data_IF_587390440231
#
_entry.id   IF_587390440231
#
_cell.length_a   1.000
_cell.length_b   1.000
_cell.length_c   1.000
_cell.angle_alpha   90.00
_cell.angle_beta   90.00
_cell.angle_gamma   90.00
#
_symmetry.space_group_name_H-M   'P 1'
#
loop_
_entity.id
_entity.type
_entity.pdbx_description
1 polymer ?
#
# COMPACT_ATOMS: atom_id res chain seq x y z
N UNK A 1 -11.69 -6.43 4.76
CA UNK A 1 -12.93 -6.66 3.32
C UNK A 1 -13.00 -7.71 3.15
N UNK A 2 -14.41 -7.95 2.37
CA UNK A 2 -14.54 -9.16 1.48
C UNK A 2 -14.56 -8.59 -0.14
N UNK A 3 -14.31 -7.50 -0.23
CA UNK A 3 -14.41 -6.77 -1.53
C UNK A 3 -13.14 -6.83 -2.58
N UNK A 4 -12.86 -7.34 -3.78
CA UNK A 4 -11.26 -7.11 -4.22
C UNK A 4 -12.06 -5.97 -5.35
N UNK A 5 -12.65 -5.20 -5.25
CA UNK A 5 -12.76 -3.52 -5.94
C UNK A 5 -13.93 -3.44 -6.80
N UNK A 6 -13.76 -2.15 -7.30
CA UNK A 6 -14.80 -2.39 -8.54
C UNK A 6 -14.97 -3.78 -9.83
N UNK A 7 -16.08 -3.96 -10.07
CA UNK A 7 -15.87 -4.82 -10.91
C UNK A 7 -16.13 -4.07 -12.44
N UNK A 8 -16.37 -3.08 -12.47
CA UNK A 8 -16.63 -1.84 -13.86
C UNK A 8 -14.81 -1.37 -14.73
N UNK A 9 -15.05 -1.52 -15.72
CA UNK A 9 -13.84 -1.98 -16.25
C UNK A 9 -13.69 -0.03 -16.61
N UNK A 10 -14.19 0.73 -16.48
CA UNK A 10 -13.81 2.14 -15.96
C UNK A 10 -13.12 2.45 -15.03
N UNK A 11 -13.02 1.13 -13.83
CA UNK A 11 -11.87 1.35 -12.73
C UNK A 11 -10.67 0.26 -13.09
N UNK A 12 -9.63 0.97 -12.49
CA UNK A 12 -8.79 0.06 -12.49
C UNK A 12 -8.43 -1.35 -12.32
N UNK A 13 -8.96 -1.15 -11.25
CA UNK A 13 -9.38 -2.54 -10.30
C UNK A 13 -10.08 -3.39 -11.39
N UNK A 14 -11.52 -3.30 -12.08
CA UNK A 14 -12.14 -3.46 -12.55
C UNK A 14 -11.18 -4.04 -14.12
N UNK A 15 -10.49 -3.45 -14.54
CA UNK A 15 -9.89 -3.34 -15.48
C UNK A 15 -8.77 -4.39 -15.50
N UNK A 16 -8.16 -4.62 -14.50
CA UNK A 16 -7.12 -5.71 -14.12
C UNK A 16 -7.86 -6.76 -14.16
N UNK A 17 -8.87 -6.98 -13.12
CA UNK A 17 -10.01 -8.13 -13.44
C UNK A 17 -10.32 -8.85 -14.58
N UNK A 18 -10.91 -7.22 -15.36
CA UNK A 18 -11.23 -8.55 -17.10
C UNK A 18 -9.46 -8.72 -17.72
N UNK A 19 -8.66 -8.37 -17.50
CA UNK A 19 -7.28 -8.91 -17.86
C UNK A 19 -7.36 -10.18 -17.23
N UNK A 20 -6.84 -10.39 -16.11
CA UNK A 20 -6.94 -11.47 -15.06
C UNK A 20 -7.53 -12.70 -15.67
N UNK A 21 -9.18 -12.43 -15.87
CA UNK A 21 -9.83 -13.46 -16.49
C UNK A 21 -9.66 -13.87 -17.79
N UNK A 22 -9.32 -12.83 -19.04
CA UNK A 22 -8.35 -13.32 -20.13
C UNK A 22 -7.59 -13.94 -20.19
N UNK A 23 -6.48 -14.28 -18.98
CA UNK A 23 -5.51 -14.93 -18.89
C UNK A 23 -6.02 -16.30 -18.04
N UNK A 24 -7.31 -16.74 -17.58
CA UNK A 24 -7.82 -18.08 -17.11
C UNK A 24 -6.98 -17.58 -15.64
N UNK A 25 -7.56 -16.86 -14.77
CA UNK A 25 -6.71 -16.56 -13.65
C UNK A 25 -8.04 -17.69 -12.54
N UNK A 26 -7.40 -18.75 -12.20
CA UNK A 26 -8.33 -19.08 -11.12
C UNK A 26 -8.79 -18.32 -10.07
N UNK A 27 -7.92 -17.44 -9.40
CA UNK A 27 -8.68 -16.44 -8.65
C UNK A 27 -9.78 -15.68 -8.75
N UNK A 28 -9.88 -14.82 -10.04
CA UNK A 28 -11.12 -14.50 -10.35
C UNK A 28 -12.63 -15.41 -11.22
N UNK A 29 -11.98 -16.54 -11.64
CA UNK A 29 -12.84 -17.62 -11.50
C UNK A 29 -13.57 -18.13 -10.67
N UNK A 30 -12.94 -18.25 -9.60
CA UNK A 30 -13.73 -18.38 -8.40
C UNK A 30 -14.17 -17.33 -7.31
N UNK A 31 -13.86 -16.28 -7.43
CA UNK A 31 -14.77 -15.29 -7.14
C UNK A 31 -16.09 -14.83 -7.66
N UNK A 32 -15.88 -15.07 -9.03
CA UNK A 32 -17.11 -14.79 -9.74
C UNK A 32 -18.11 -15.88 -8.93
N UNK A 33 -17.54 -17.26 -9.29
CA UNK A 33 -18.69 -18.05 -8.74
C UNK A 33 -18.89 -18.32 -7.08
N UNK A 34 -18.39 -17.19 -6.15
CA UNK A 34 -18.36 -17.40 -5.00
C UNK A 34 -18.78 -15.78 -4.58
N UNK A 35 -19.40 -14.94 -5.54
CA UNK A 35 -19.98 -13.84 -5.97
C UNK A 35 -20.90 -13.42 -4.41
N UNK A 36 -21.17 -12.52 -4.14
CA UNK A 36 -22.22 -12.04 -3.22
C UNK A 36 -22.77 -10.55 -3.67
N UNK A 37 -24.18 -10.07 -3.34
CA UNK A 37 -24.18 -8.63 -3.54
C UNK A 37 -23.60 -7.58 -3.04
N UNK A 38 -22.89 -6.94 -3.70
CA UNK A 38 -22.47 -5.45 -3.39
C UNK A 38 -21.89 -4.26 -4.24
N UNK A 39 -23.05 -4.14 -5.09
CA UNK A 39 -23.18 -2.88 -5.40
C UNK A 39 -22.26 -2.76 -6.89
N UNK A 40 -21.45 -2.23 -7.18
CA UNK A 40 -20.42 -2.17 -8.03
C UNK A 40 -19.13 -2.98 -8.33
N UNK A 41 -19.13 -3.24 -6.57
CA UNK A 41 -18.14 -4.09 -6.59
C UNK A 41 -17.67 -5.98 -6.71
N UNK A 42 -16.83 -6.39 -6.92
CA UNK A 42 -16.99 -8.17 -7.14
C UNK A 42 -16.35 -8.25 -5.45
N UNK A 43 -17.35 -8.84 -4.57
CA UNK A 43 -17.18 -9.25 -2.91
C UNK A 43 -17.55 -10.93 -2.79
N UNK A 44 -17.14 -11.46 -2.48
CA UNK A 44 -16.88 -12.84 -2.50
C UNK A 44 -17.32 -13.24 -1.06
N UNK A 45 -18.02 -14.34 -0.74
CA UNK A 45 -17.94 -15.16 0.16
C UNK A 45 -17.04 -15.67 0.86
N UNK A 46 -16.35 -15.31 2.22
CA UNK A 46 -15.00 -15.72 2.51
C UNK A 46 -14.51 -16.90 2.25
N UNK A 47 -15.56 -17.49 2.89
CA UNK A 47 -15.27 -19.15 3.14
C UNK A 47 -15.14 -20.19 2.24
N UNK A 48 -16.35 -19.80 1.56
CA UNK A 48 -16.75 -20.27 0.08
C UNK A 48 -15.76 -20.33 -0.56
N UNK A 49 -15.10 -19.03 -0.67
CA UNK A 49 -14.03 -18.94 -1.93
C UNK A 49 -13.07 -19.52 -1.15
N UNK A 50 -12.51 -19.38 -0.46
CA UNK A 50 -11.31 -20.03 0.31
C UNK A 50 -11.10 -21.52 0.03
N UNK A 51 -12.10 -22.07 0.24
CA UNK A 51 -12.82 -23.79 0.55
C UNK A 51 -12.50 -24.06 -0.94
N UNK A 52 -13.02 -23.19 -1.61
CA UNK A 52 -12.96 -23.54 -3.47
C UNK A 52 -11.28 -23.54 -4.29
N UNK A 53 -10.78 -22.52 -3.56
CA UNK A 53 -9.70 -22.52 -3.73
C UNK A 53 -8.67 -23.66 -3.14
N UNK A 54 -8.45 -24.06 -1.93
CA UNK A 54 -8.48 -24.54 -2.03
C UNK A 54 -8.48 -25.95 -1.73
N UNK A 55 -9.50 -26.67 -2.07
CA UNK A 55 -10.06 -27.82 -3.03
C UNK A 55 -9.63 -28.05 -4.40
N UNK A 56 -9.64 -26.90 -4.98
CA UNK A 56 -9.04 -27.05 -6.86
C UNK A 56 -7.43 -27.11 -6.57
N UNK A 57 -6.67 -26.51 -5.67
CA UNK A 57 -5.55 -26.87 -5.68
C UNK A 57 -4.68 -27.97 -4.81
N UNK A 58 -5.65 -28.78 -4.26
CA UNK A 58 -5.27 -30.20 -3.67
C UNK A 58 -6.18 -31.14 -5.33
N UNK A 59 -6.34 -30.95 -5.40
CA UNK A 59 -7.35 -31.79 -6.19
C UNK A 59 -6.10 -31.60 -7.85
N UNK A 60 -5.02 -30.79 -7.87
CA UNK A 60 -4.37 -30.74 -9.75
C UNK A 60 -2.95 -31.53 -9.10
N UNK A 61 -3.06 -32.32 -10.13
CA UNK A 61 -1.80 -33.14 -10.46
C UNK A 61 -0.47 -32.78 -10.33
N UNK A 62 -0.01 -31.79 -10.35
CA UNK A 62 1.08 -31.33 -11.16
C UNK A 62 1.45 -30.29 -9.41
N UNK A 63 0.61 -30.08 -8.55
CA UNK A 63 0.30 -29.61 -7.43
C UNK A 63 0.93 -30.44 -5.82
N UNK A 64 2.05 -30.27 -5.36
CA UNK A 64 2.14 -30.94 -4.22
C UNK A 64 1.77 -29.88 -2.97
N UNK A 65 0.86 -30.21 -1.80
CA UNK A 65 0.77 -29.20 -0.96
C UNK A 65 1.46 -29.60 0.52
N UNK A 66 2.89 -29.09 0.84
CA UNK A 66 3.26 -29.43 2.15
C UNK A 66 2.62 -28.27 3.14
N UNK A 67 2.56 -28.63 4.29
CA UNK A 67 1.78 -28.27 5.57
C UNK A 67 2.61 -27.46 6.61
N UNK A 68 3.60 -26.96 6.18
CA UNK A 68 5.04 -27.09 7.27
C UNK A 68 5.75 -25.31 6.75
N UNK A 69 6.07 -24.63 7.94
CA UNK A 69 7.18 -23.78 7.88
C UNK A 69 8.18 -23.90 7.16
N UNK A 70 8.01 -23.35 6.35
CA UNK A 70 9.63 -22.77 5.31
C UNK A 70 10.56 -21.96 5.79
N UNK A 71 11.49 -22.55 6.73
CA UNK A 71 12.88 -21.50 7.39
C UNK A 71 13.96 -21.78 6.11
N UNK A 72 14.29 -22.03 5.46
CA UNK A 72 15.46 -22.21 4.17
C UNK A 72 14.99 -22.18 2.96
N UNK A 73 15.72 -21.38 1.98
CA UNK A 73 15.12 -20.89 0.91
C UNK A 73 15.98 -22.17 -0.25
N UNK A 74 15.29 -22.75 -0.51
CA UNK A 74 15.98 -23.98 -1.28
C UNK A 74 16.96 -23.39 -2.88
N UNK A 75 18.19 -23.62 -3.02
CA UNK A 75 19.21 -22.84 -3.63
C UNK A 75 19.50 -23.92 -5.42
N UNK A 76 18.81 -25.15 -5.30
CA UNK A 76 18.86 -26.14 -6.24
C UNK A 76 17.22 -25.72 -7.61
N UNK A 77 16.65 -25.12 -6.60
CA UNK A 77 14.99 -24.74 -7.80
C UNK A 77 14.91 -23.69 -7.94
N UNK A 78 13.89 -23.19 -8.73
CA UNK A 78 13.00 -22.15 -9.08
C UNK A 78 12.32 -21.80 -7.75
N UNK A 79 12.53 -20.79 -7.04
CA UNK A 79 11.12 -20.14 -5.97
C UNK A 79 10.68 -19.15 -6.44
N UNK A 80 9.07 -19.09 -6.12
CA UNK A 80 8.42 -18.42 -6.30
C UNK A 80 8.30 -17.84 -4.57
N UNK A 81 8.44 -16.76 -3.86
CA UNK A 81 8.17 -16.44 -2.06
C UNK A 81 7.12 -15.34 -2.22
N UNK A 82 5.68 -15.96 -1.94
CA UNK A 82 4.47 -15.32 -1.73
C UNK A 82 3.95 -15.52 -0.08
N UNK A 83 4.49 -15.02 1.06
CA UNK A 83 4.83 -15.65 2.55
C UNK A 83 3.70 -14.18 2.73
N UNK A 84 3.29 -13.11 2.15
CA UNK A 84 2.09 -12.21 2.59
C UNK A 84 2.88 -11.22 3.46
N UNK A 85 1.94 -10.10 4.22
CA UNK A 85 2.82 -9.35 4.95
C UNK A 85 3.00 -10.21 6.03
N UNK A 86 2.45 -10.80 6.92
CA UNK A 86 2.84 -11.22 7.98
C UNK A 86 3.93 -12.52 8.20
N UNK A 87 5.21 -12.26 7.25
CA UNK A 87 5.90 -13.59 7.27
C UNK A 87 6.73 -13.91 8.91
N UNK A 88 6.89 -15.01 8.30
CA UNK A 88 7.47 -15.59 9.81
C UNK A 88 8.87 -14.88 9.96
N UNK A 89 9.82 -15.23 10.83
CA UNK A 89 10.82 -14.74 11.67
C UNK A 89 12.42 -15.16 10.70
N UNK A 90 11.69 -16.54 10.27
CA UNK A 90 12.80 -17.48 10.08
C UNK A 90 13.33 -16.97 8.49
N UNK A 91 12.06 -17.32 7.69
CA UNK A 91 12.17 -16.78 6.27
C UNK A 91 12.08 -15.20 5.75
N UNK A 92 11.89 -14.73 6.87
CA UNK A 92 12.37 -13.20 6.35
C UNK A 92 13.99 -12.73 6.93
N UNK A 93 14.44 -13.48 7.91
CA UNK A 93 16.03 -13.50 7.60
C UNK A 93 16.54 -14.38 6.81
N UNK A 94 16.09 -15.22 6.07
CA UNK A 94 16.25 -15.98 4.68
C UNK A 94 16.20 -14.81 3.63
N UNK A 95 15.16 -13.71 3.16
CA UNK A 95 14.97 -13.35 2.36
C UNK A 95 15.99 -11.92 2.36
N UNK A 96 16.51 -11.76 3.78
CA UNK A 96 17.81 -10.49 3.87
C UNK A 96 18.78 -11.05 3.34
N UNK A 97 19.12 -12.24 3.83
CA UNK A 97 20.51 -12.44 3.17
C UNK A 97 20.67 -12.78 1.97
N UNK A 98 19.22 -13.19 0.77
CA UNK A 98 19.23 -12.98 -0.56
C UNK A 98 18.86 -11.24 -0.83
N UNK A 99 18.69 -10.80 -0.66
CA UNK A 99 18.77 -9.20 -0.82
C UNK A 99 20.08 -8.29 -0.18
N UNK A 100 20.91 -9.15 0.28
CA UNK A 100 22.19 -8.53 0.81
C UNK A 100 22.01 -7.32 1.80
N UNK A 101 20.78 -7.74 2.52
CA UNK A 101 20.22 -6.96 3.46
C UNK A 101 19.53 -5.55 2.85
N UNK A 102 19.21 -5.10 1.55
CA UNK A 102 18.18 -4.24 1.10
C UNK A 102 16.97 -4.43 2.21
N UNK A 103 16.73 -2.73 2.29
CA UNK A 103 15.88 -2.84 3.64
C UNK A 103 14.83 -3.65 3.16
N UNK A 104 14.04 -4.74 3.76
CA UNK A 104 12.32 -5.17 4.15
C UNK A 104 12.30 -3.83 5.13
N UNK A 105 11.56 -3.23 4.79
CA UNK A 105 10.70 -2.30 5.67
C UNK A 105 9.15 -3.01 6.11
N UNK A 106 8.69 -3.05 7.03
CA UNK A 106 7.44 -4.07 7.61
C UNK A 106 6.12 -2.78 7.67
N UNK A 107 6.64 -1.42 7.61
CA UNK A 107 5.48 -0.40 7.53
C UNK A 107 5.89 0.35 6.12
N UNK A 108 4.70 0.70 5.59
CA UNK A 108 4.31 1.23 4.18
C UNK A 108 3.99 2.87 4.98
N UNK A 109 4.90 3.78 4.63
CA UNK A 109 4.07 5.28 4.90
C UNK A 109 4.15 6.01 3.59
N UNK A 110 3.34 5.80 3.10
CA UNK A 110 2.51 6.29 1.86
C UNK A 110 2.03 8.16 1.87
N UNK A 111 2.33 9.00 1.16
CA UNK A 111 1.84 9.84 1.01
C UNK A 111 0.85 10.00 -0.05
N UNK A 112 0.17 10.85 -0.23
CA UNK A 112 -1.00 11.06 -1.46
C UNK A 112 -0.41 11.27 -2.59
N UNK A 113 -0.41 10.33 -3.63
CA UNK A 113 -0.07 10.97 -4.94
C UNK A 113 -1.37 10.97 -6.16
N UNK A 114 -1.10 12.45 -6.51
CA UNK A 114 -1.80 12.89 -7.03
C UNK A 114 -1.47 13.19 -8.75
N UNK A 115 -1.95 12.61 -9.50
CA UNK A 115 -1.46 13.13 -11.47
C UNK A 115 -1.30 14.61 -11.80
N UNK A 116 -0.43 14.38 -12.29
CA UNK A 116 0.04 15.78 -12.61
C UNK A 116 -0.35 16.68 -13.59
N UNK A 117 -1.78 15.97 -14.30
CA UNK A 117 -2.32 16.93 -15.10
C UNK A 117 -3.21 17.61 -14.28
N UNK A 118 -3.54 17.13 -13.00
CA UNK A 118 -4.27 17.36 -12.03
C UNK A 118 -4.02 19.26 -11.08
N UNK A 119 -2.42 19.28 -11.46
CA UNK A 119 -2.04 20.56 -10.81
C UNK A 119 -2.12 21.56 -11.69
N UNK A 120 -2.87 22.51 -11.04
CA UNK A 120 -2.78 23.96 -11.37
C UNK A 120 -1.64 24.40 -11.59
N UNK A 121 -1.04 24.49 -12.58
CA UNK A 121 0.19 24.80 -13.23
C UNK A 121 0.83 26.74 -12.31
N UNK A 122 -0.61 27.40 -12.38
CA UNK A 122 -0.24 28.68 -12.42
C UNK A 122 0.06 28.94 -10.83
N UNK A 123 0.00 27.71 -9.54
CA UNK A 123 0.37 28.19 -8.48
C UNK A 123 1.41 27.32 -7.93
N UNK A 124 1.87 26.57 -8.75
CA UNK A 124 2.89 25.97 -8.44
C UNK A 124 4.25 26.56 -9.08
N UNK A 125 5.33 25.93 -8.41
CA UNK A 125 6.96 26.11 -9.27
C UNK A 125 7.62 25.00 -8.83
N UNK A 126 8.94 24.92 -10.19
CA UNK A 126 9.82 23.34 -10.13
C UNK A 126 10.90 24.36 -9.30
N UNK A 127 11.31 23.64 -8.34
CA UNK A 127 12.73 24.04 -7.99
C UNK A 127 13.35 22.71 -7.31
N UNK A 128 14.65 22.42 -7.17
CA UNK A 128 15.22 22.07 -5.63
C UNK A 128 15.77 23.16 -5.14
N UNK A 129 15.72 22.72 -3.68
CA UNK A 129 16.66 23.62 -2.49
C UNK A 129 18.08 24.02 -2.98
N UNK A 130 18.00 25.07 -3.13
CA UNK A 130 19.42 26.35 -2.76
C UNK A 130 20.16 25.89 -4.08
N UNK A 131 19.15 26.25 -5.57
CA UNK A 131 19.30 25.29 -6.87
C UNK A 131 20.15 24.06 -6.75
N UNK A 132 20.62 23.38 -5.72
CA UNK A 132 21.20 22.01 -6.10
C UNK A 132 20.33 21.10 -7.02
N UNK A 133 20.02 21.21 -8.11
CA UNK A 133 19.58 20.24 -8.74
C UNK A 133 18.50 21.09 -9.98
N UNK A 134 17.76 20.20 -10.62
CA UNK A 134 17.54 20.68 -12.23
C UNK A 134 15.70 20.70 -12.00
N UNK A 135 15.58 21.54 -10.48
CA UNK A 135 14.34 21.72 -10.32
C UNK A 135 13.13 19.72 -10.02
N UNK A 136 13.40 18.93 -9.53
CA UNK A 136 13.03 17.96 -9.36
C UNK A 136 11.70 17.77 -8.65
N UNK A 137 11.61 18.73 -7.85
CA UNK A 137 9.85 19.00 -7.09
C UNK A 137 9.01 20.06 -7.54
N UNK A 138 8.05 19.60 -7.84
CA UNK A 138 7.10 21.06 -7.56
C UNK A 138 6.30 21.17 -6.23
N UNK A 139 6.59 22.64 -5.86
CA UNK A 139 6.43 23.60 -4.54
C UNK A 139 5.34 23.84 -4.73
N UNK A 140 4.47 23.85 -3.45
CA UNK A 140 3.12 24.34 -3.62
C UNK A 140 3.39 25.58 -2.71
N UNK A 141 3.61 26.86 -2.75
CA UNK A 141 3.35 27.62 -1.81
C UNK A 141 2.79 27.85 -1.15
N UNK A 142 2.59 28.19 0.25
CA UNK A 142 1.35 28.52 0.62
C UNK A 142 1.73 30.02 1.50
N UNK A 143 0.63 31.31 1.98
CA UNK A 143 0.58 32.19 2.49
C UNK A 143 0.74 31.74 4.07
N UNK A 144 0.58 32.76 4.96
CA UNK A 144 0.09 32.24 6.58
C UNK A 144 -0.99 31.85 7.03
N UNK A 145 -2.08 32.45 6.16
CA UNK A 145 -3.27 32.04 6.59
C UNK A 145 -3.58 31.07 5.55
N UNK A 146 -3.10 30.36 4.61
CA UNK A 146 -3.42 29.29 4.04
C UNK A 146 -3.12 28.26 5.17
N UNK A 147 -1.51 28.29 5.24
CA UNK A 147 -1.06 27.66 6.38
C UNK A 147 -1.29 27.22 7.65
N UNK A 148 -2.57 28.25 8.20
CA UNK A 148 -3.08 28.36 9.69
C UNK A 148 -4.24 27.65 8.75
N UNK A 149 -4.91 27.51 8.24
CA UNK A 149 -6.07 26.91 7.96
C UNK A 149 -5.82 25.71 7.80
N UNK A 150 -5.03 24.92 6.65
CA UNK A 150 -4.56 23.91 6.50
C UNK A 150 -4.10 22.89 7.59
N UNK A 151 -3.45 23.60 8.75
CA UNK A 151 -3.38 23.30 9.80
C UNK A 151 -4.61 22.83 10.78
N UNK A 152 -5.39 23.58 11.11
CA UNK A 152 -6.66 23.62 11.55
C UNK A 152 -7.08 21.60 11.12
N UNK A 153 -7.50 22.29 10.08
CA UNK A 153 -8.10 21.04 9.28
C UNK A 153 -7.14 19.66 9.80
N UNK A 154 -6.15 19.76 9.27
CA UNK A 154 -5.12 18.41 9.66
C UNK A 154 -5.55 17.88 11.29
N UNK A 155 -5.24 18.72 11.81
CA UNK A 155 -5.69 18.05 13.37
C UNK A 155 -6.88 17.50 13.58
N UNK A 156 -7.95 18.41 12.96
CA UNK A 156 -9.19 17.70 13.26
C UNK A 156 -9.63 16.85 12.44
N UNK A 157 -9.08 16.25 11.38
CA UNK A 157 -9.24 15.45 10.85
C UNK A 157 -9.45 14.30 11.10
N UNK A 158 -10.82 13.13 10.20
CA UNK A 158 -10.70 12.33 11.33
C UNK A 158 -9.83 10.95 10.48
N UNK A 159 -9.46 10.00 11.51
CA UNK A 159 -8.30 9.33 11.43
C UNK A 159 -8.48 8.01 11.22
N UNK A 160 -8.30 6.94 10.45
CA UNK A 160 -8.50 5.57 10.24
C UNK A 160 -8.22 5.05 11.70
N UNK A 161 -9.10 4.20 12.45
CA UNK A 161 -8.81 3.62 13.68
C UNK A 161 -7.52 2.83 13.37
N UNK A 162 -6.62 2.75 14.90
CA UNK A 162 -5.78 1.28 14.36
C UNK A 162 -6.29 0.37 14.74
N UNK A 163 -5.95 -1.08 14.26
CA UNK A 163 -6.29 -2.34 14.94
C UNK A 163 -5.80 -2.56 16.56
N UNK A 164 -6.27 -3.46 17.17
CA UNK A 164 -5.77 -3.95 18.70
C UNK A 164 -3.83 -4.16 18.81
N UNK A 165 -3.46 -5.02 17.90
CA UNK A 165 -2.53 -5.85 17.44
C UNK A 165 -1.26 -4.78 16.58
N UNK A 166 -1.90 -3.36 15.91
CA UNK A 166 -1.24 -2.51 15.68
C UNK A 166 -0.26 -1.52 16.83
N UNK A 167 0.03 -2.28 17.68
CA UNK A 167 0.66 -1.24 18.42
C UNK A 167 1.52 0.17 17.67
N UNK A 168 0.93 1.61 18.71
CA UNK A 168 1.84 2.69 17.56
C UNK A 168 2.81 3.00 18.21
N UNK A 169 3.90 2.17 17.78
CA UNK A 169 5.26 2.17 17.61
C UNK A 169 5.35 3.33 16.27
N UNK A 170 5.38 4.59 17.02
CA UNK A 170 5.80 5.74 16.21
C UNK A 170 7.04 5.18 15.79
N UNK A 171 7.40 5.30 14.72
CA UNK A 171 8.66 5.71 14.23
C UNK A 171 9.16 6.75 14.24
N UNK A 172 9.92 7.36 14.58
CA UNK A 172 9.81 9.09 14.96
C UNK A 172 10.39 9.76 13.30
N UNK A 173 11.58 8.94 12.53
CA UNK A 173 11.83 9.38 11.55
C UNK A 173 10.83 8.93 10.39
N UNK A 174 9.49 8.33 10.40
CA UNK A 174 7.99 8.15 9.77
C UNK A 174 6.98 8.32 10.41
N UNK A 175 6.90 9.58 11.04
CA UNK A 175 5.23 9.58 11.84
C UNK A 175 4.47 10.24 10.57
N UNK A 176 2.65 10.11 11.19
CA UNK A 176 1.98 10.71 10.30
C UNK A 176 2.05 12.26 10.69
N UNK A 177 1.85 12.78 9.11
CA UNK A 177 2.07 14.28 9.68
C UNK A 177 1.02 15.28 10.09
N UNK A 178 -0.19 14.24 10.73
CA UNK A 178 -1.41 15.20 11.35
C UNK A 178 -0.99 15.20 12.66
N UNK A 179 -0.10 13.82 13.16
CA UNK A 179 0.45 13.41 14.43
C UNK A 179 1.63 14.26 14.42
N UNK A 180 2.25 14.70 13.74
CA UNK A 180 3.88 15.67 13.60
C UNK A 180 2.65 16.97 13.97
N UNK A 181 2.06 17.22 13.59
CA UNK A 181 1.08 18.59 13.22
C UNK A 181 0.53 18.76 15.06
N UNK A 182 0.33 17.29 15.46
CA UNK A 182 -0.48 17.37 17.06
C UNK A 182 0.49 18.12 17.95
N UNK A 183 1.99 18.02 17.36
CA UNK A 183 3.19 17.98 18.70
C UNK A 183 3.40 19.64 18.87
N UNK A 184 3.12 20.47 17.79
CA UNK A 184 2.75 21.65 17.87
C UNK A 184 2.84 22.61 16.43
N UNK A 185 1.74 23.71 16.31
CA UNK A 185 2.03 24.44 14.89
C UNK A 185 3.00 24.71 14.20
N UNK A 186 4.32 24.60 14.83
CA UNK A 186 5.34 24.97 13.90
C UNK A 186 6.12 24.20 13.44
N UNK A 187 5.78 22.60 13.67
CA UNK A 187 6.14 21.21 13.49
C UNK A 187 6.25 21.43 11.81
N UNK A 188 5.49 21.36 11.54
CA UNK A 188 5.66 21.55 9.92
C UNK A 188 6.63 22.04 9.22
N UNK A 189 6.77 23.33 9.88
CA UNK A 189 7.13 24.54 9.47
C UNK A 189 8.95 23.99 9.61
N UNK A 190 9.58 23.43 10.24
CA UNK A 190 10.94 22.77 10.20
C UNK A 190 11.23 21.13 10.24
N UNK A 191 9.64 20.55 9.24
CA UNK A 191 9.83 19.48 8.51
C UNK A 191 9.54 19.61 7.33
N UNK A 192 8.44 18.70 7.01
CA UNK A 192 7.84 18.56 5.48
C UNK A 192 7.66 19.78 4.84
N UNK A 193 6.93 21.14 5.59
CA UNK A 193 7.01 22.04 4.87
C UNK A 193 7.74 23.43 5.22
N UNK A 194 8.81 23.22 5.55
CA UNK A 194 9.79 23.87 5.43
C UNK A 194 9.73 24.43 4.64
N UNK A 195 10.16 26.08 3.98
CA UNK A 195 10.20 26.72 3.44
C UNK A 195 11.59 27.24 3.14
N UNK A 196 12.57 26.71 3.77
CA UNK A 196 14.11 27.10 3.44
C UNK A 196 14.38 26.00 1.99
N UNK A 197 15.07 26.80 0.77
CA UNK A 197 15.58 26.17 -0.07
C UNK A 197 15.91 27.42 -0.76
#
# INVERSE_FOLDING_TARGET
>A
SNSFGSNLISNASGLMKEELRIMGSLLVEIADKTKVPAGQALAVGREEFSEMITKRLEEEENIEIIREELTTIPKDKYVIIAVGPLASKKITEEILKLTEGINLYFYDAVAPIVTLESIDQEKVYYQSRYDKGDGEYINCGMTKEEYDNFYNELIDAERAPLKIFEEEKVFEACMPVEKMAARGEKTLLFGPLKPKG
#
